data_IF_428647243497
#
_entry.id   IF_428647243497
#
_cell.length_a   1.000
_cell.length_b   1.000
_cell.length_c   1.000
_cell.angle_alpha   90.00
_cell.angle_beta   90.00
_cell.angle_gamma   90.00
#
_symmetry.space_group_name_H-M   'P 1'
#
loop_
_entity.id
_entity.type
_entity.pdbx_description
1 polymer ?
#
# COMPACT_ATOMS: atom_id res chain seq x y z
N UNK A 1 -55.51 -52.72 -6.87
CA UNK A 1 -53.97 -53.78 -6.84
C UNK A 1 -53.75 -54.56 -7.57
N UNK A 2 -52.31 -53.88 -8.27
CA UNK A 2 -51.73 -55.32 -9.07
C UNK A 2 -51.89 -54.93 -11.00
N UNK A 3 -51.45 -54.22 -11.08
CA UNK A 3 -49.56 -54.05 -11.76
C UNK A 3 -49.87 -53.77 -12.97
N UNK A 4 -47.95 -53.35 -13.14
CA UNK A 4 -47.62 -52.69 -14.30
C UNK A 4 -47.53 -53.98 -15.75
N UNK A 5 -47.44 -53.49 -16.92
CA UNK A 5 -46.93 -54.42 -18.08
C UNK A 5 -45.94 -53.22 -18.85
N UNK A 6 -44.63 -53.36 -18.55
CA UNK A 6 -43.38 -53.15 -19.43
C UNK A 6 -43.80 -53.15 -21.08
N UNK A 7 -42.89 -52.36 -21.51
CA UNK A 7 -41.73 -52.95 -22.84
C UNK A 7 -41.57 -51.42 -23.69
N UNK A 8 -40.78 -50.61 -23.71
CA UNK A 8 -39.99 -51.11 -25.23
C UNK A 8 -40.24 -50.91 -26.26
N UNK A 9 -40.07 -49.97 -27.45
CA UNK A 9 -38.79 -50.22 -28.28
C UNK A 9 -38.95 -48.28 -29.28
N UNK A 10 -37.49 -47.92 -29.73
CA UNK A 10 -37.48 -47.36 -30.45
C UNK A 10 -37.89 -47.25 -31.70
N UNK A 11 -38.01 -46.11 -32.70
CA UNK A 11 -37.23 -45.57 -33.31
C UNK A 11 -37.61 -44.07 -34.32
N UNK A 12 -37.02 -43.88 -35.14
CA UNK A 12 -35.78 -42.57 -35.71
C UNK A 12 -37.00 -41.87 -36.27
N UNK A 13 -36.93 -40.33 -36.30
CA UNK A 13 -36.36 -39.67 -37.89
C UNK A 13 -36.26 -38.03 -37.35
N UNK A 14 -35.26 -37.47 -38.21
CA UNK A 14 -35.53 -36.12 -38.96
C UNK A 14 -35.08 -34.69 -38.74
N UNK A 15 -33.76 -34.42 -39.40
CA UNK A 15 -33.28 -32.98 -39.84
C UNK A 15 -34.07 -32.61 -40.15
N UNK A 16 -34.33 -31.33 -40.34
CA UNK A 16 -34.19 -29.98 -41.06
C UNK A 16 -34.34 -28.91 -40.25
N UNK A 17 -33.40 -27.89 -40.71
CA UNK A 17 -32.84 -26.56 -40.92
C UNK A 17 -34.07 -25.72 -40.03
N UNK A 18 -34.13 -24.48 -39.68
CA UNK A 18 -34.78 -22.88 -39.27
C UNK A 18 -33.34 -22.33 -38.95
N UNK A 19 -33.19 -21.00 -39.46
CA UNK A 19 -32.65 -19.94 -39.63
C UNK A 19 -32.07 -19.46 -38.68
N UNK A 20 -30.39 -19.24 -38.53
CA UNK A 20 -29.51 -18.52 -37.78
C UNK A 20 -29.99 -17.10 -37.89
N UNK A 21 -30.62 -16.17 -37.00
CA UNK A 21 -30.67 -14.81 -36.89
C UNK A 21 -29.40 -14.65 -36.06
N UNK A 22 -28.66 -13.87 -36.42
CA UNK A 22 -27.37 -13.12 -35.95
C UNK A 22 -28.07 -11.97 -35.41
N UNK A 23 -28.18 -11.98 -33.77
CA UNK A 23 -27.90 -10.94 -32.84
C UNK A 23 -26.81 -10.70 -32.68
N UNK A 24 -26.73 -9.03 -32.90
CA UNK A 24 -25.68 -8.47 -33.02
C UNK A 24 -25.73 -7.52 -31.30
N UNK A 25 -25.35 -8.23 -29.94
CA UNK A 25 -25.59 -7.77 -29.04
C UNK A 25 -24.37 -7.03 -29.19
N UNK A 26 -24.61 -5.68 -29.48
CA UNK A 26 -23.53 -4.57 -28.91
C UNK A 26 -23.00 -4.42 -27.64
N UNK A 27 -22.08 -4.95 -27.79
CA UNK A 27 -20.93 -5.17 -26.12
C UNK A 27 -21.17 -3.32 -26.03
N UNK A 28 -21.89 -2.78 -25.19
CA UNK A 28 -21.44 -1.40 -24.19
C UNK A 28 -20.02 -2.12 -23.88
N UNK A 29 -18.94 -1.20 -23.92
CA UNK A 29 -17.49 -1.18 -23.16
C UNK A 29 -18.02 -0.89 -21.66
N UNK A 30 -17.75 -1.77 -20.70
CA UNK A 30 -18.12 -1.05 -19.87
C UNK A 30 -17.23 -0.68 -18.96
N UNK A 31 -17.12 0.35 -19.31
CA UNK A 31 -16.44 1.65 -19.06
C UNK A 31 -17.01 1.98 -17.61
N UNK A 32 -16.65 1.24 -16.76
CA UNK A 32 -16.43 1.72 -15.30
C UNK A 32 -15.19 3.26 -15.46
N UNK A 33 -15.62 3.82 -15.32
CA UNK A 33 -15.33 5.10 -15.39
C UNK A 33 -14.83 5.22 -13.57
N UNK A 34 -13.14 4.70 -13.78
CA UNK A 34 -12.00 4.66 -12.72
C UNK A 34 -12.19 6.80 -12.65
N UNK A 35 -12.52 6.89 -11.70
CA UNK A 35 -12.52 8.50 -11.23
C UNK A 35 -11.31 8.14 -10.55
N UNK A 36 -9.94 9.15 -11.45
CA UNK A 36 -9.06 9.06 -11.09
C UNK A 36 -8.90 9.63 -9.50
N UNK A 37 -8.17 8.98 -8.51
CA UNK A 37 -8.13 9.48 -7.22
C UNK A 37 -7.09 10.62 -6.79
N UNK A 38 -7.44 11.69 -6.51
CA UNK A 38 -6.33 12.48 -5.76
C UNK A 38 -6.03 12.38 -4.32
N UNK A 39 -4.96 12.73 -4.58
CA UNK A 39 -3.99 12.55 -3.36
C UNK A 39 -3.41 13.99 -2.75
N UNK A 40 -3.70 14.63 -1.67
CA UNK A 40 -3.29 16.10 -1.30
C UNK A 40 -2.70 15.84 0.13
N UNK A 41 -1.43 16.65 0.30
CA UNK A 41 -0.98 16.71 1.47
C UNK A 41 -0.61 18.37 2.29
N UNK A 42 -1.14 18.23 3.48
CA UNK A 42 -0.91 19.46 3.88
C UNK A 42 0.19 19.75 4.96
N UNK A 43 0.80 20.36 5.83
CA UNK A 43 1.63 20.80 6.37
C UNK A 43 0.84 21.30 7.68
N UNK A 44 0.72 20.94 8.84
CA UNK A 44 0.01 21.35 9.88
C UNK A 44 1.41 21.71 11.03
N UNK A 45 1.14 23.19 10.99
CA UNK A 45 1.92 23.50 12.10
C UNK A 45 1.92 23.48 13.64
N UNK A 46 2.86 23.28 14.47
CA UNK A 46 2.75 22.57 15.89
C UNK A 46 1.94 23.53 16.61
N UNK A 47 1.39 24.28 16.77
CA UNK A 47 0.64 25.10 17.71
C UNK A 47 -1.07 25.11 16.99
N UNK A 48 -1.33 24.62 15.77
CA UNK A 48 -2.56 23.98 14.94
C UNK A 48 -3.06 22.54 15.24
N UNK A 49 -2.08 21.86 15.32
CA UNK A 49 -1.69 20.42 15.58
C UNK A 49 -3.22 19.48 16.81
N UNK A 50 -3.55 20.10 18.00
CA UNK A 50 -4.39 19.76 18.75
C UNK A 50 -5.74 20.09 18.17
N UNK A 51 -5.82 21.40 17.82
CA UNK A 51 -6.84 21.87 17.35
C UNK A 51 -7.33 21.01 15.66
N UNK A 52 -6.65 20.60 14.84
CA UNK A 52 -6.50 19.74 13.65
C UNK A 52 -7.40 18.64 13.79
N UNK A 53 -6.86 17.73 15.03
CA UNK A 53 -7.16 16.51 15.39
C UNK A 53 -8.30 16.61 15.85
N UNK A 54 -8.73 17.66 16.79
CA UNK A 54 -10.29 17.52 17.20
C UNK A 54 -11.39 17.89 16.07
N UNK A 55 -10.89 19.03 15.13
CA UNK A 55 -11.86 19.07 14.49
C UNK A 55 -12.33 18.01 13.13
N UNK A 56 -11.24 17.32 12.95
CA UNK A 56 -11.41 16.21 12.24
C UNK A 56 -11.84 14.84 12.68
N UNK A 57 -11.85 14.92 14.05
CA UNK A 57 -12.54 14.17 15.18
C UNK A 57 -14.05 14.40 15.24
N UNK A 58 -14.44 15.67 14.84
CA UNK A 58 -15.57 16.49 14.95
C UNK A 58 -16.47 16.18 13.83
N UNK A 59 -15.75 16.37 12.45
CA UNK A 59 -16.74 15.99 11.27
C UNK A 59 -16.14 15.09 10.02
N UNK A 60 -15.49 14.41 10.72
CA UNK A 60 -15.35 13.16 10.24
C UNK A 60 -15.50 11.68 11.20
N UNK A 61 -15.88 10.92 10.14
CA UNK A 61 -15.83 9.15 11.37
C UNK A 61 -14.71 8.54 11.45
N UNK A 62 -14.23 7.96 12.26
CA UNK A 62 -13.18 6.91 12.55
C UNK A 62 -13.13 6.17 11.98
N UNK A 63 -12.31 5.74 11.07
CA UNK A 63 -11.80 4.77 10.28
C UNK A 63 -12.18 3.75 11.13
N UNK A 64 -13.27 2.51 10.85
CA UNK A 64 -13.76 1.02 11.69
C UNK A 64 -12.73 0.34 11.95
N UNK A 65 -11.74 0.18 11.06
CA UNK A 65 -10.64 -0.99 11.35
C UNK A 65 -9.69 -0.33 11.55
N UNK A 66 -9.01 0.90 11.43
CA UNK A 66 -7.06 0.69 11.92
C UNK A 66 -7.44 2.72 12.11
N UNK A 67 -8.36 2.82 13.37
CA UNK A 67 -8.75 4.38 13.43
C UNK A 67 -7.60 5.14 14.13
N UNK A 68 -6.61 4.80 14.67
CA UNK A 68 -5.10 5.12 14.75
C UNK A 68 -4.28 4.06 15.13
N UNK A 69 -2.73 4.34 15.06
CA UNK A 69 -1.98 3.57 15.13
C UNK A 69 -0.26 3.89 14.99
N UNK A 70 0.42 3.38 15.32
CA UNK A 70 2.02 3.85 15.13
C UNK A 70 2.67 3.27 13.90
N UNK A 71 2.80 3.67 12.74
CA UNK A 71 3.75 3.26 11.42
C UNK A 71 5.35 3.31 11.85
N UNK A 72 5.68 2.54 11.61
CA UNK A 72 6.80 2.28 10.88
C UNK A 72 7.74 1.67 9.68
N UNK A 73 8.29 2.55 9.33
CA UNK A 73 8.83 2.05 7.45
C UNK A 73 10.33 2.64 7.37
N UNK A 74 10.64 1.42 7.03
CA UNK A 74 12.20 1.66 7.02
C UNK A 74 12.86 1.32 5.16
N UNK A 75 13.05 2.42 4.63
CA UNK A 75 12.94 2.76 3.28
C UNK A 75 14.53 2.33 2.41
N UNK A 76 14.50 1.81 1.47
CA UNK A 76 15.56 1.40 0.85
C UNK A 76 15.96 1.83 -0.02
N UNK A 77 17.47 1.55 -0.22
CA UNK A 77 17.77 2.47 -1.56
C UNK A 77 19.15 1.67 -2.62
N UNK A 78 19.39 2.72 -3.46
CA UNK A 78 20.93 1.96 -4.07
C UNK A 78 21.85 2.75 -3.32
N UNK A 79 23.52 2.80 -2.96
CA UNK A 79 24.36 3.15 -2.44
C UNK A 79 24.31 4.60 -2.44
N UNK A 80 23.75 4.69 -3.94
CA UNK A 80 24.24 6.21 -4.96
C UNK A 80 22.84 7.71 -4.35
N UNK A 81 21.56 6.52 -4.04
CA UNK A 81 20.56 7.13 -3.67
C UNK A 81 19.50 7.47 -4.68
N UNK A 82 19.81 6.56 -5.96
CA UNK A 82 19.37 6.91 -7.06
C UNK A 82 17.56 7.32 -6.90
N UNK A 83 16.92 6.28 -6.00
CA UNK A 83 15.57 6.70 -6.19
C UNK A 83 15.26 8.09 -5.66
N UNK A 84 16.01 8.49 -4.16
CA UNK A 84 15.99 9.59 -3.86
C UNK A 84 15.65 10.49 -4.65
N UNK A 85 17.16 10.58 -5.44
CA UNK A 85 17.64 10.99 -6.95
C UNK A 85 15.95 11.71 -7.74
N UNK A 86 16.08 9.86 -8.08
CA UNK A 86 14.72 10.05 -8.95
C UNK A 86 13.12 11.30 -8.28
N UNK A 87 13.46 10.55 -6.89
CA UNK A 87 11.98 11.39 -6.69
C UNK A 87 11.99 13.07 -6.71
N UNK A 88 13.37 13.15 -6.30
CA UNK A 88 13.44 14.91 -5.95
C UNK A 88 13.87 15.52 -6.96
N UNK A 89 14.09 15.11 -8.14
CA UNK A 89 13.80 15.41 -9.51
C UNK A 89 12.86 15.64 -10.34
N UNK A 90 11.91 14.87 -9.63
CA UNK A 90 10.36 14.97 -10.22
C UNK A 90 10.36 13.67 -11.27
N UNK A 91 11.31 12.63 -11.63
CA UNK A 91 11.15 11.73 -12.61
C UNK A 91 9.99 11.11 -13.01
N UNK A 92 9.99 10.54 -14.25
CA UNK A 92 8.88 10.31 -14.67
C UNK A 92 8.60 8.90 -14.25
N UNK A 93 9.76 8.00 -14.51
CA UNK A 93 9.40 6.84 -13.60
C UNK A 93 10.35 6.67 -12.02
N UNK A 94 9.73 6.29 -11.01
CA UNK A 94 10.30 6.61 -9.16
C UNK A 94 9.53 5.20 -8.98
N UNK A 95 10.01 5.18 -8.13
CA UNK A 95 10.35 3.77 -6.98
C UNK A 95 10.52 4.08 -5.67
N UNK A 96 9.77 2.90 -4.94
CA UNK A 96 9.60 3.50 -3.19
C UNK A 96 9.73 2.19 -2.73
N UNK A 97 10.88 1.92 -2.46
CA UNK A 97 10.58 0.10 -1.85
C UNK A 97 11.07 0.62 0.04
N UNK A 98 10.34 -0.32 0.41
CA UNK A 98 10.50 -0.22 2.17
C UNK A 98 9.77 -1.32 2.61
N UNK A 99 10.44 -1.65 3.83
CA UNK A 99 9.56 -2.64 4.74
C UNK A 99 8.90 -1.56 5.68
N UNK A 100 7.65 -1.88 5.76
CA UNK A 100 6.48 -1.64 6.89
C UNK A 100 5.84 -1.78 7.67
N UNK A 101 5.65 -1.67 9.23
CA UNK A 101 4.85 -2.49 10.25
C UNK A 101 4.52 -1.70 10.94
N UNK A 102 3.80 -2.46 12.14
CA UNK A 102 2.62 -1.19 12.78
C UNK A 102 2.89 -2.07 14.26
N UNK A 103 3.39 -0.89 15.47
CA UNK A 103 3.00 -1.51 16.52
C UNK A 103 2.10 -2.65 16.96
N UNK A 104 0.91 -2.10 17.04
CA UNK A 104 -0.53 -2.93 17.34
C UNK A 104 -0.95 -4.28 16.39
N UNK A 105 0.27 -4.60 15.90
CA UNK A 105 0.02 -5.99 15.35
C UNK A 105 -0.07 -6.95 16.07
N UNK A 106 -0.82 -7.82 16.50
CA UNK A 106 -1.25 -8.83 17.67
C UNK A 106 0.34 -9.88 17.56
N UNK A 107 1.12 -9.61 18.03
CA UNK A 107 2.09 -10.41 18.50
C UNK A 107 2.02 -11.95 19.10
N UNK A 108 1.80 -12.26 17.85
CA UNK A 108 1.21 -14.37 18.14
C UNK A 108 2.61 -14.79 18.58
N UNK A 109 2.70 -15.47 19.64
CA UNK A 109 4.07 -16.58 19.59
C UNK A 109 4.90 -15.53 19.32
N UNK A 110 5.25 -14.10 19.95
CA UNK A 110 6.51 -13.88 19.71
C UNK A 110 7.20 -13.07 17.94
N UNK A 111 6.47 -13.22 17.33
CA UNK A 111 6.55 -12.72 15.44
C UNK A 111 5.40 -11.68 15.55
N UNK A 112 5.76 -10.76 14.54
CA UNK A 112 5.21 -9.67 14.20
C UNK A 112 5.25 -9.99 12.69
N UNK A 113 3.99 -9.21 12.16
CA UNK A 113 3.90 -9.10 10.72
C UNK A 113 4.76 -7.81 10.14
N UNK A 114 5.26 -7.90 9.24
CA UNK A 114 6.28 -6.78 8.04
C UNK A 114 5.79 -7.12 6.82
N UNK A 115 5.75 -5.73 5.86
CA UNK A 115 5.53 -5.85 4.89
C UNK A 115 6.94 -4.83 4.11
N UNK A 116 6.94 -6.13 2.95
CA UNK A 116 7.90 -5.67 2.07
C UNK A 116 7.06 -4.55 0.64
N UNK A 117 7.20 -3.76 0.55
CA UNK A 117 6.15 -2.81 -0.28
C UNK A 117 7.40 -2.46 -1.48
N UNK A 118 6.66 -2.29 -2.69
CA UNK A 118 7.49 -1.48 -4.33
C UNK A 118 6.39 -0.70 -4.20
N UNK A 119 6.22 0.87 -4.42
CA UNK A 119 5.53 1.42 -5.09
C UNK A 119 5.75 2.25 -6.22
N UNK A 120 5.62 1.85 -7.44
CA UNK A 120 6.32 2.51 -8.57
C UNK A 120 5.22 3.71 -9.25
N UNK A 121 5.89 4.23 -9.83
CA UNK A 121 5.02 6.10 -10.43
C UNK A 121 5.55 5.77 -11.73
N UNK A 122 4.98 6.41 -12.55
CA UNK A 122 4.53 6.08 -13.99
C UNK A 122 4.20 7.61 -14.52
N UNK A 123 4.93 9.00 -14.76
CA UNK A 123 3.83 9.63 -14.40
C UNK A 123 2.44 10.32 -13.63
N UNK A 124 1.23 9.81 -14.02
CA UNK A 124 0.12 10.47 -12.82
C UNK A 124 0.16 8.88 -12.44
N UNK A 125 0.49 7.82 -13.10
CA UNK A 125 0.05 6.28 -12.83
C UNK A 125 1.06 5.72 -11.63
N UNK A 126 0.28 5.23 -10.74
CA UNK A 126 0.99 4.42 -9.58
C UNK A 126 0.23 3.23 -9.32
N UNK A 127 1.54 1.93 -9.17
CA UNK A 127 0.73 0.81 -8.67
C UNK A 127 1.70 0.43 -7.18
N UNK A 128 1.28 -0.06 -6.24
CA UNK A 128 1.77 -0.56 -5.19
C UNK A 128 1.45 -2.08 -5.11
N UNK A 129 2.59 -2.75 -4.83
CA UNK A 129 2.75 -4.39 -4.75
C UNK A 129 3.29 -4.58 -3.31
N UNK A 130 2.64 -5.34 -2.13
CA UNK A 130 3.51 -5.91 -1.28
C UNK A 130 3.25 -7.24 -0.63
N UNK A 131 4.20 -7.57 0.19
CA UNK A 131 4.19 -8.88 0.45
C UNK A 131 4.12 -9.09 1.87
N UNK A 132 3.22 -9.37 2.91
CA UNK A 132 3.55 -9.99 4.19
C UNK A 132 4.53 -11.22 4.41
N UNK A 133 4.93 -11.02 5.52
CA UNK A 133 6.83 -11.54 5.92
C UNK A 133 6.41 -11.14 7.54
N UNK A 134 6.22 -12.74 8.26
CA UNK A 134 6.33 -12.89 9.72
C UNK A 134 8.02 -12.51 10.14
N UNK A 135 8.82 -12.18 11.12
CA UNK A 135 9.49 -11.94 10.97
C UNK A 135 9.47 -12.01 12.84
N UNK A 136 10.50 -12.97 13.93
CA UNK A 136 10.62 -12.49 15.38
C UNK A 136 10.43 -11.12 15.63
N UNK A 137 10.25 -10.79 16.66
CA UNK A 137 9.28 -8.97 17.30
C UNK A 137 11.19 -8.41 17.79
N UNK A 138 11.98 -9.39 18.10
CA UNK A 138 13.75 -8.81 18.47
C UNK A 138 14.54 -8.47 17.12
N UNK A 139 13.84 -8.97 16.04
CA UNK A 139 14.46 -8.19 14.46
C UNK A 139 14.26 -6.94 14.96
N UNK A 140 12.64 -6.46 14.89
CA UNK A 140 12.69 -4.98 15.05
C UNK A 140 13.41 -3.76 15.81
N UNK A 141 13.99 -4.27 17.06
CA UNK A 141 15.08 -3.62 17.72
C UNK A 141 16.01 -3.56 17.36
N UNK A 142 16.46 -4.49 16.33
CA UNK A 142 17.79 -4.85 15.71
C UNK A 142 18.41 -3.70 15.01
N UNK A 143 17.21 -2.44 14.48
CA UNK A 143 17.26 -1.99 13.43
C UNK A 143 18.59 -0.95 13.65
N UNK A 144 19.84 -1.22 13.78
CA UNK A 144 21.05 -0.03 13.19
C UNK A 144 21.99 -1.10 12.79
N UNK A 145 22.73 -0.43 11.77
CA UNK A 145 24.31 -0.55 11.42
C UNK A 145 23.74 -2.00 10.46
N UNK A 146 23.48 -1.42 9.28
CA UNK A 146 22.65 -2.58 8.03
C UNK A 146 21.86 -3.83 8.23
N UNK A 147 21.65 -4.19 9.07
CA UNK A 147 21.21 -4.79 9.97
C UNK A 147 19.57 -4.95 9.31
N UNK A 148 19.07 -5.76 8.46
CA UNK A 148 17.69 -5.91 7.74
C UNK A 148 17.18 -6.86 8.40
N UNK A 149 15.67 -6.60 8.62
CA UNK A 149 14.89 -6.79 9.48
C UNK A 149 14.20 -8.04 8.87
N UNK A 150 14.81 -8.81 7.86
CA UNK A 150 14.23 -9.49 6.58
C UNK A 150 15.75 -9.79 5.85
N UNK A 151 15.59 -11.11 5.60
CA UNK A 151 16.53 -11.71 5.01
C UNK A 151 16.97 -11.20 3.45
N UNK A 152 18.32 -11.00 3.36
CA UNK A 152 18.59 -9.84 1.67
C UNK A 152 17.84 -10.88 0.67
N UNK A 153 18.07 -12.11 0.30
CA UNK A 153 18.02 -13.06 -0.66
C UNK A 153 16.35 -12.79 -0.60
N UNK A 154 15.59 -12.98 0.35
CA UNK A 154 14.07 -13.05 0.37
C UNK A 154 13.45 -11.33 -0.07
N UNK A 155 14.45 -10.37 0.02
CA UNK A 155 13.84 -9.39 -0.64
C UNK A 155 14.04 -9.36 -1.85
N UNK A 156 15.40 -9.24 -2.07
CA UNK A 156 15.57 -9.50 -3.84
C UNK A 156 14.62 -10.11 -4.36
N UNK A 157 14.73 -11.48 -4.13
CA UNK A 157 13.69 -12.75 -4.57
C UNK A 157 12.08 -12.00 -4.64
N UNK A 158 11.50 -11.09 -3.47
CA UNK A 158 10.06 -10.83 -3.60
C UNK A 158 10.17 -9.41 -4.17
N UNK A 159 11.13 -8.54 -4.64
CA UNK A 159 11.49 -7.88 -5.60
C UNK A 159 11.29 -7.96 -6.62
N UNK A 160 12.27 -9.16 -7.21
CA UNK A 160 12.01 -9.56 -8.39
C UNK A 160 10.56 -9.98 -8.90
N UNK A 161 10.12 -10.94 -8.24
CA UNK A 161 8.51 -10.93 -8.54
C UNK A 161 7.36 -10.12 -8.28
N UNK A 162 7.84 -8.82 -7.86
CA UNK A 162 7.41 -7.04 -8.41
C UNK A 162 7.27 -6.71 -9.69
N UNK A 163 8.80 -7.46 -10.41
CA UNK A 163 9.32 -7.32 -11.67
C UNK A 163 10.49 -5.64 -11.59
N UNK A 164 10.97 -5.52 -10.28
CA UNK A 164 12.05 -4.67 -10.10
C UNK A 164 13.48 -5.29 -9.57
N UNK A 165 14.09 -4.64 -10.62
CA UNK A 165 15.31 -5.04 -10.86
C UNK A 165 16.42 -3.96 -10.73
N UNK A 166 17.33 -4.31 -9.67
CA UNK A 166 18.67 -3.13 -9.53
C UNK A 166 19.50 -4.05 -10.07
N UNK A 167 20.73 -3.15 -10.11
CA UNK A 167 22.09 -3.67 -10.49
C UNK A 167 22.78 -3.25 -9.25
N UNK A 168 22.68 -2.40 -8.67
CA UNK A 168 23.48 -2.11 -7.75
C UNK A 168 22.45 -2.98 -6.32
N UNK A 169 22.89 -3.05 -5.13
CA UNK A 169 23.01 -4.00 -3.36
C UNK A 169 21.56 -2.88 -3.09
N UNK A 170 20.56 -2.78 -3.02
CA UNK A 170 19.73 -2.46 -1.97
C UNK A 170 20.22 -2.31 -0.79
N UNK A 171 20.17 -1.23 -0.22
CA UNK A 171 20.80 -0.94 1.58
C UNK A 171 19.39 -0.10 2.35
N UNK A 172 19.15 -0.32 3.92
CA UNK A 172 18.35 0.48 4.16
C UNK A 172 19.29 1.91 4.64
N UNK A 173 18.37 3.23 4.32
CA UNK A 173 18.84 3.99 4.20
C UNK A 173 17.93 5.20 5.45
N UNK A 174 17.15 5.06 5.27
CA UNK A 174 16.29 5.80 6.56
C UNK A 174 14.85 5.00 7.17
N UNK A 175 14.94 5.30 7.96
CA UNK A 175 13.43 4.39 9.15
C UNK A 175 13.07 6.11 9.42
N UNK A 176 11.55 5.88 9.09
CA UNK A 176 10.34 6.91 9.47
C UNK A 176 9.23 6.24 10.14
N UNK A 177 8.78 7.21 11.16
CA UNK A 177 8.25 6.86 12.29
C UNK A 177 7.23 7.50 12.68
N UNK A 178 5.91 7.48 12.73
CA UNK A 178 5.17 8.38 12.83
C UNK A 178 3.41 7.68 13.86
N UNK A 179 3.09 8.42 14.01
CA UNK A 179 1.36 7.98 14.38
C UNK A 179 0.55 8.22 13.21
N UNK A 180 -0.28 7.64 13.29
CA UNK A 180 -1.69 8.14 12.17
C UNK A 180 -3.28 7.90 12.78
N UNK A 181 -3.58 8.70 12.39
CA UNK A 181 -5.19 8.89 12.65
C UNK A 181 -5.51 8.21 11.23
N UNK A 182 -6.76 7.82 11.55
CA UNK A 182 -7.48 7.36 9.89
C UNK A 182 -9.04 7.65 9.98
N UNK A 183 -9.69 8.55 9.10
CA UNK A 183 -10.94 9.40 8.85
C UNK A 183 -11.88 9.16 7.74
N UNK A 184 -13.15 9.12 7.76
CA UNK A 184 -13.73 8.97 6.57
C UNK A 184 -14.43 10.18 6.65
N UNK A 185 -14.75 11.02 5.66
CA UNK A 185 -16.03 11.91 5.46
C UNK A 185 -17.16 10.97 4.73
N UNK A 186 -17.96 11.07 5.41
CA UNK A 186 -19.55 9.67 5.07
C UNK A 186 -20.15 10.72 3.96
N UNK A 187 -19.98 12.04 3.43
CA UNK A 187 -20.69 12.53 2.45
C UNK A 187 -19.56 12.21 0.91
N UNK A 188 -18.44 12.62 1.54
CA UNK A 188 -17.65 12.38 -0.31
C UNK A 188 -17.10 11.07 0.15
N UNK A 189 -17.10 9.85 0.84
CA UNK A 189 -16.22 8.83 0.87
C UNK A 189 -14.53 9.44 0.72
N UNK A 190 -14.37 10.50 1.43
CA UNK A 190 -12.74 10.67 0.95
C UNK A 190 -12.12 10.41 2.37
N UNK A 191 -11.19 10.01 2.25
CA UNK A 191 -10.12 9.57 3.24
C UNK A 191 -9.32 10.23 3.59
N UNK A 192 -9.46 10.73 5.03
CA UNK A 192 -8.24 12.01 5.78
C UNK A 192 -7.34 11.02 6.69
N UNK A 193 -6.42 11.34 6.58
CA UNK A 193 -5.37 11.24 7.64
C UNK A 193 -4.59 12.00 8.30
N UNK A 194 -4.40 11.91 9.68
CA UNK A 194 -3.47 12.91 10.37
C UNK A 194 -2.43 12.08 11.27
N UNK A 195 -0.82 12.09 10.52
CA UNK A 195 0.47 12.04 10.78
C UNK A 195 0.47 13.42 11.77
N UNK A 196 1.45 12.74 12.63
CA UNK A 196 2.03 13.45 14.10
C UNK A 196 3.12 12.70 14.73
N UNK A 197 3.58 13.21 15.57
CA UNK A 197 5.32 12.70 16.00
C UNK A 197 6.00 12.39 14.81
N UNK A 198 6.04 13.06 13.77
CA UNK A 198 6.68 12.55 12.72
C UNK A 198 8.64 12.44 13.08
N UNK A 199 9.40 11.20 12.79
CA UNK A 199 10.67 11.04 13.35
C UNK A 199 11.37 10.22 12.10
N UNK A 200 12.53 10.82 11.80
CA UNK A 200 13.39 9.99 11.37
C UNK A 200 14.65 9.72 11.74
N UNK A 201 15.38 8.45 11.29
CA UNK A 201 16.51 8.18 11.89
C UNK A 201 17.27 7.70 10.47
N UNK A 202 18.64 7.73 10.34
CA UNK A 202 19.26 7.13 9.14
C UNK A 202 19.79 6.54 9.93
N UNK A 203 20.17 5.30 8.97
CA UNK A 203 20.42 3.45 9.38
C UNK A 203 21.80 2.86 8.73
N UNK A 204 21.65 3.96 7.61
CA UNK A 204 23.36 3.42 6.92
C UNK A 204 24.31 4.26 7.56
N UNK A 205 25.19 4.17 7.68
CA UNK A 205 26.65 5.06 8.16
C UNK A 205 27.37 5.95 6.97
N UNK A 206 27.50 7.12 6.72
CA UNK A 206 28.86 7.65 5.81
C UNK A 206 27.20 8.20 4.68
N UNK A 207 26.05 7.99 4.78
CA UNK A 207 25.26 8.14 3.97
C UNK A 207 24.42 10.13 4.47
N UNK A 208 24.47 11.01 3.94
CA UNK A 208 24.07 12.21 4.91
C UNK A 208 24.72 13.35 5.38
N UNK A 209 24.48 14.27 5.50
CA UNK A 209 24.77 15.44 6.36
C UNK A 209 25.16 15.87 7.79
N UNK A 210 25.61 14.07 8.63
CA UNK A 210 25.65 13.78 10.28
C UNK A 210 24.69 14.00 10.81
N UNK A 211 23.44 14.53 10.50
CA UNK A 211 21.76 14.22 11.66
C UNK A 211 21.92 13.12 11.45
N UNK A 212 21.96 12.69 12.66
CA UNK A 212 21.18 10.77 12.98
C UNK A 212 20.04 10.82 12.83
N UNK A 213 18.73 11.91 13.40
CA UNK A 213 18.00 11.89 13.51
C UNK A 213 17.45 13.04 13.22
N UNK A 214 15.69 13.65 12.90
CA UNK A 214 15.35 14.45 12.38
C UNK A 214 13.82 14.32 13.11
N UNK A 215 12.86 15.57 13.28
CA UNK A 215 11.89 15.44 13.89
C UNK A 215 11.33 16.57 13.41
N UNK A 216 9.95 15.98 13.04
CA UNK A 216 9.24 17.35 12.29
C UNK A 216 8.16 17.81 13.13
N UNK A 217 8.12 19.05 13.64
CA UNK A 217 7.95 20.20 14.65
C UNK A 217 6.42 20.43 14.21
N UNK A 218 5.27 19.35 14.42
CA UNK A 218 4.03 19.65 13.73
C UNK A 218 3.27 18.40 13.22
N UNK A 219 2.26 18.58 11.95
CA UNK A 219 1.87 17.20 11.27
C UNK A 219 1.36 17.59 9.92
N UNK A 220 1.03 16.16 9.58
CA UNK A 220 0.66 16.28 7.83
C UNK A 220 -0.83 15.78 8.02
N UNK A 221 -1.84 16.52 6.84
CA UNK A 221 -2.88 15.68 6.67
C UNK A 221 -2.78 15.45 5.49
N UNK A 222 -3.35 14.38 5.13
CA UNK A 222 -3.50 13.67 3.92
C UNK A 222 -5.27 13.05 3.37
N UNK A 223 -5.47 13.52 2.37
CA UNK A 223 -6.54 13.74 1.93
C UNK A 223 -6.63 12.98 0.69
N UNK A 224 -7.31 11.88 0.53
CA UNK A 224 -7.82 10.85 -0.61
C UNK A 224 -9.00 10.45 -0.56
N UNK A 225 -9.96 11.07 -2.22
CA UNK A 225 -10.56 10.86 -2.68
C UNK A 225 -11.10 10.25 -4.02
N UNK A 226 -12.23 10.13 -4.52
CA UNK A 226 -12.66 10.39 -6.47
C UNK A 226 -12.13 11.73 -6.26
N UNK A 227 -11.52 12.03 -7.53
CA UNK A 227 -11.39 13.17 -8.39
C UNK A 227 -13.15 13.24 -8.45
N UNK A 228 -13.77 14.84 -8.45
CA UNK A 228 -15.06 15.13 -8.38
C UNK A 228 -15.17 15.93 -9.54
#
# INVERSE_FOLDING_TARGET
MESDPAEVKFEQRNMSSVHQTKNVELRTPNIEQRWERFERKFFVSPEKTAFARILLSHICLRDSKYPQGRINSLYFDTPDLDNFQKSDDGSYEREKIRIRWYDGSNKHNGVVPVYLELKSKRGFASRKQRRQILVPAERLNKIRFNNTIINRNLILQTLSEFGYFSQDSLLPVILITYERFRFVDTLTSTRLSFDWKVSSMLTAPGIGYSEAQLILQGGIIEIKGPSM
#
